data_IF_591006234523
#
_entry.id   IF_591006234523
#
_cell.length_a   1.000
_cell.length_b   1.000
_cell.length_c   1.000
_cell.angle_alpha   90.00
_cell.angle_beta   90.00
_cell.angle_gamma   90.00
#
_symmetry.space_group_name_H-M   'P 1'
#
loop_
_entity.id
_entity.type
_entity.pdbx_description
1 polymer ?
#
# COMPACT_ATOMS: atom_id res chain seq x y z
N UNK A 1 6.73 -5.03 10.95
CA UNK A 1 8.07 -4.81 9.51
C UNK A 1 7.56 -3.45 9.15
N UNK A 2 8.45 -2.96 8.50
CA UNK A 2 8.40 -1.94 7.46
C UNK A 2 8.20 -2.29 5.80
N UNK A 3 7.15 -1.66 5.30
CA UNK A 3 7.03 -2.29 3.68
C UNK A 3 6.91 -1.07 2.93
N UNK A 4 7.37 -1.06 1.92
CA UNK A 4 7.68 0.28 0.89
C UNK A 4 6.46 -0.09 -0.20
N UNK A 5 5.37 0.78 0.02
CA UNK A 5 3.95 0.62 -1.33
C UNK A 5 4.35 1.46 -2.35
N UNK A 6 4.04 1.18 -3.45
CA UNK A 6 4.39 1.98 -4.17
C UNK A 6 2.85 1.85 -4.88
N UNK A 7 2.09 2.65 -5.36
CA UNK A 7 0.72 2.68 -5.53
C UNK A 7 0.65 2.55 -7.52
N UNK A 8 1.48 3.10 -7.59
CA UNK A 8 1.17 2.88 -9.55
C UNK A 8 0.63 4.07 -9.74
N UNK A 9 -0.06 3.90 -11.23
CA UNK A 9 -0.65 4.40 -12.07
C UNK A 9 -2.04 4.04 -12.23
N UNK A 10 -2.89 5.16 -12.80
CA UNK A 10 -3.95 4.57 -13.34
C UNK A 10 -5.23 3.90 -12.13
N UNK A 11 -5.18 2.51 -12.03
CA UNK A 11 -6.01 2.32 -11.02
C UNK A 11 -5.61 1.55 -9.68
N UNK A 12 -4.05 1.51 -9.98
CA UNK A 12 -2.91 1.64 -9.05
C UNK A 12 -3.24 1.80 -7.23
N UNK A 13 -3.64 3.20 -7.15
CA UNK A 13 -3.80 3.77 -6.15
C UNK A 13 -5.07 2.92 -5.46
N UNK A 14 -5.81 2.84 -6.43
CA UNK A 14 -7.08 2.17 -5.88
C UNK A 14 -7.17 0.75 -5.22
N UNK A 15 -6.74 0.26 -5.75
CA UNK A 15 -6.26 -1.41 -5.23
C UNK A 15 -4.99 -1.77 -4.21
N UNK A 16 -4.10 -0.69 -4.53
CA UNK A 16 -3.00 0.06 -3.53
C UNK A 16 -4.24 0.20 -1.80
N UNK A 17 -4.53 0.77 -1.82
CA UNK A 17 -5.80 0.84 -0.90
C UNK A 17 -6.17 -0.22 -0.35
N UNK A 18 -7.41 -0.98 -1.00
CA UNK A 18 -7.69 -2.22 -0.74
C UNK A 18 -7.68 -3.09 -0.14
N UNK A 19 -6.07 -3.17 -0.57
CA UNK A 19 -4.88 -3.98 -0.03
C UNK A 19 -4.87 -3.87 1.42
N UNK A 20 -3.98 -2.51 1.46
CA UNK A 20 -3.98 -1.84 2.68
C UNK A 20 -5.14 -2.43 4.14
N UNK A 21 -6.52 -1.57 3.73
CA UNK A 21 -7.50 -2.46 4.39
C UNK A 21 -7.76 -3.58 4.66
N UNK A 22 -7.22 -4.91 4.19
CA UNK A 22 -7.35 -5.92 3.96
C UNK A 22 -6.51 -6.41 5.44
N UNK A 23 -4.92 -6.01 5.41
CA UNK A 23 -3.93 -6.14 5.85
C UNK A 23 -4.21 -5.47 7.76
N UNK A 24 -5.15 -4.19 7.35
CA UNK A 24 -5.51 -3.30 8.57
C UNK A 24 -6.72 -4.39 9.33
N UNK A 25 -7.35 -5.06 8.37
CA UNK A 25 -8.41 -5.92 8.96
C UNK A 25 -8.18 -7.19 9.43
N UNK A 26 -6.88 -7.83 9.15
CA UNK A 26 -6.12 -8.85 9.37
C UNK A 26 -5.20 -8.38 10.50
N UNK A 27 -5.10 -7.40 10.91
CA UNK A 27 -4.47 -6.80 11.77
C UNK A 27 -2.86 -7.13 12.10
N UNK A 28 -2.25 -7.21 11.02
CA UNK A 28 -1.31 -7.11 10.43
C UNK A 28 -0.16 -6.59 11.37
N UNK A 29 0.79 -6.86 11.80
CA UNK A 29 1.78 -5.78 12.16
C UNK A 29 2.81 -5.03 11.41
N UNK A 30 2.24 -4.54 10.28
CA UNK A 30 2.70 -3.96 9.15
C UNK A 30 2.84 -1.84 9.23
N UNK A 31 4.15 -1.46 8.80
CA UNK A 31 3.83 -0.04 8.53
C UNK A 31 4.45 0.23 7.04
N UNK A 32 3.29 1.04 7.35
CA UNK A 32 3.63 1.04 5.32
C UNK A 32 4.31 2.61 5.33
N UNK A 33 5.25 2.42 4.34
CA UNK A 33 5.88 3.37 3.80
C UNK A 33 5.54 3.92 2.30
N UNK A 34 4.79 5.26 1.87
CA UNK A 34 4.63 5.16 0.56
C UNK A 34 5.60 5.77 -0.20
N UNK A 35 5.59 5.48 -1.23
CA UNK A 35 6.63 5.92 -2.57
C UNK A 35 5.86 6.55 -3.48
N UNK A 36 6.02 7.42 -4.32
CA UNK A 36 5.79 7.62 -5.97
C UNK A 36 6.97 7.50 -6.19
N UNK A 37 7.06 6.46 -7.80
CA UNK A 37 7.85 6.66 -8.64
C UNK A 37 7.23 7.25 -9.85
N UNK A 38 7.85 8.69 -9.81
CA UNK A 38 8.03 9.46 -10.99
C UNK A 38 9.20 9.50 -11.99
N UNK A 39 9.22 8.98 -13.10
CA UNK A 39 9.99 8.73 -14.29
C UNK A 39 11.04 10.42 -14.12
#
# INVERSE_FOLDING_TARGET
QTVTLIPGDGIGPEISAAVMKIFDAAKAPIQWEERNVTA
#
